data_IF_069525436859
#
_entry.id   IF_069525436859
#
_cell.length_a   1.000
_cell.length_b   1.000
_cell.length_c   1.000
_cell.angle_alpha   90.00
_cell.angle_beta   90.00
_cell.angle_gamma   90.00
#
_symmetry.space_group_name_H-M   'P 1'
#
loop_
_entity.id
_entity.type
_entity.pdbx_description
1 polymer ?
#
# COMPACT_ATOMS: atom_id res chain seq x y z
N UNK A 1 -16.29 -3.32 -10.75
CA UNK A 1 -14.50 -2.92 -11.42
C UNK A 1 -14.33 -2.19 -9.52
N UNK A 2 -12.89 -2.55 -9.54
CA UNK A 2 -12.01 -1.81 -8.29
C UNK A 2 -12.32 -0.50 -8.86
N UNK A 3 -12.44 0.67 -7.67
CA UNK A 3 -12.54 1.75 -7.61
C UNK A 3 -11.53 2.78 -7.38
N UNK A 4 -10.37 1.81 -6.61
CA UNK A 4 -8.92 2.17 -5.99
C UNK A 4 -8.00 0.93 -6.30
N UNK A 5 -7.35 1.30 -6.57
CA UNK A 5 -5.84 -0.38 -7.08
C UNK A 5 -4.68 0.17 -6.13
N UNK A 6 -4.23 -0.23 -5.20
CA UNK A 6 -2.84 -0.47 -4.79
C UNK A 6 -2.00 -0.89 -5.86
N UNK A 7 -1.03 0.20 -6.83
CA UNK A 7 0.18 -0.14 -6.89
C UNK A 7 1.67 -0.52 -6.20
N UNK A 8 2.49 -1.15 -6.34
CA UNK A 8 3.70 -1.12 -5.44
C UNK A 8 4.43 -1.75 -6.63
N UNK A 9 5.71 -0.48 -6.67
CA UNK A 9 7.33 -0.50 -7.10
C UNK A 9 8.02 -1.13 -6.58
N UNK A 10 8.88 -1.45 -6.97
CA UNK A 10 10.40 -2.04 -6.47
C UNK A 10 11.01 -2.03 -7.12
N UNK A 11 12.24 -0.97 -7.05
CA UNK A 11 13.65 -0.73 -7.45
C UNK A 11 14.51 -1.19 -6.81
N UNK A 12 15.92 -1.33 -7.30
CA UNK A 12 16.98 -1.83 -6.53
C UNK A 12 17.10 -1.22 -5.38
N UNK A 13 16.85 0.00 -5.45
CA UNK A 13 17.09 0.94 -4.13
C UNK A 13 15.66 0.92 -3.00
N UNK A 14 14.73 1.28 -3.87
CA UNK A 14 13.63 1.80 -2.68
C UNK A 14 12.73 1.04 -3.40
N UNK A 15 11.21 1.32 -2.53
CA UNK A 15 9.79 0.40 -2.80
C UNK A 15 8.82 1.52 -2.69
N UNK A 16 8.01 1.85 -3.36
CA UNK A 16 7.56 2.76 -3.44
C UNK A 16 5.86 2.43 -3.67
N UNK A 17 4.74 2.56 -2.56
CA UNK A 17 3.55 2.58 -2.96
C UNK A 17 2.47 3.55 -3.04
N UNK A 18 1.48 2.64 -4.21
CA UNK A 18 0.71 4.33 -4.30
C UNK A 18 -0.89 3.79 -4.67
N UNK A 19 -1.90 4.63 -4.53
CA UNK A 19 -3.38 4.17 -4.71
C UNK A 19 -3.59 5.17 -5.73
N UNK A 20 -4.02 4.43 -7.06
CA UNK A 20 -4.54 5.12 -7.58
C UNK A 20 -6.15 4.58 -8.08
N UNK A 21 -6.94 5.39 -8.65
CA UNK A 21 -7.97 5.58 -8.51
C UNK A 21 -8.10 4.65 -10.39
N UNK A 22 -9.51 4.06 -10.47
CA UNK A 22 -9.53 3.76 -11.86
C UNK A 22 -9.13 4.82 -12.53
N UNK A 23 -9.51 6.10 -12.98
CA UNK A 23 -9.09 7.34 -13.69
C UNK A 23 -8.22 8.27 -14.11
N UNK A 24 -7.01 7.09 -13.27
CA UNK A 24 -5.42 7.04 -13.37
C UNK A 24 -4.99 8.33 -12.29
N UNK A 25 -5.68 9.08 -11.91
CA UNK A 25 -5.44 9.79 -10.84
C UNK A 25 -4.90 9.26 -9.37
N UNK A 26 -3.26 9.43 -8.68
CA UNK A 26 -2.85 9.12 -7.58
C UNK A 26 -3.39 9.68 -6.38
N UNK A 27 -4.12 8.94 -5.52
CA UNK A 27 -5.23 9.88 -4.51
C UNK A 27 -3.64 9.83 -3.29
N UNK A 28 -3.13 8.86 -3.03
CA UNK A 28 -2.21 8.78 -2.27
C UNK A 28 -0.96 7.84 -2.44
N UNK A 29 0.38 8.66 -2.20
CA UNK A 29 2.02 7.81 -2.22
C UNK A 29 2.61 7.19 -1.28
N UNK A 30 3.15 6.48 -0.82
CA UNK A 30 4.16 6.72 -0.02
C UNK A 30 5.90 5.77 -0.88
N UNK A 31 6.60 6.46 -0.01
CA UNK A 31 7.86 6.36 -0.80
C UNK A 31 8.86 6.31 0.27
N UNK A 32 9.86 4.65 0.44
CA UNK A 32 10.79 4.87 1.06
C UNK A 32 12.33 5.84 0.57
N UNK A 33 12.09 6.63 -0.40
CA UNK A 33 12.80 7.86 -0.72
C UNK A 33 11.96 9.08 0.32
N UNK A 34 10.60 9.04 0.74
CA UNK A 34 10.57 9.97 1.81
C UNK A 34 11.64 9.83 3.12
N UNK A 35 11.91 10.81 3.54
CA UNK A 35 13.00 11.27 4.25
C UNK A 35 12.27 10.61 5.57
N UNK A 36 11.40 11.19 6.06
CA UNK A 36 10.70 10.87 7.69
C UNK A 36 10.50 9.03 7.80
N UNK A 37 10.83 8.47 6.20
CA UNK A 37 10.50 6.92 6.07
C UNK A 37 11.93 6.18 6.65
N UNK A 38 12.74 7.05 5.54
CA UNK A 38 14.31 6.72 5.35
C UNK A 38 15.15 7.28 7.11
N UNK A 39 15.04 8.11 7.46
CA UNK A 39 15.18 8.03 8.71
C UNK A 39 15.21 7.21 9.97
N UNK A 40 13.72 6.34 9.86
CA UNK A 40 13.12 5.13 10.53
C UNK A 40 13.45 3.35 10.41
N UNK A 41 14.18 4.25 9.22
CA UNK A 41 14.98 2.19 8.63
C UNK A 41 16.34 2.07 8.28
N UNK A 42 16.60 1.47 8.59
CA UNK A 42 18.32 0.78 8.68
C UNK A 42 18.51 0.41 7.37
N UNK A 43 17.38 0.12 6.86
CA UNK A 43 17.52 -0.78 5.26
C UNK A 43 15.72 -0.39 4.70
N UNK A 44 16.70 -0.57 3.41
CA UNK A 44 15.70 -0.03 2.23
C UNK A 44 14.70 -1.38 1.75
N UNK A 45 14.78 -2.85 1.72
CA UNK A 45 14.80 -3.53 1.19
C UNK A 45 14.01 -4.63 2.22
N UNK A 46 14.17 -4.41 3.71
CA UNK A 46 13.87 -5.09 4.58
C UNK A 46 11.81 -4.97 4.41
N UNK A 47 11.84 -6.36 5.85
CA UNK A 47 10.51 -6.60 5.77
C UNK A 47 9.66 -5.21 7.03
N UNK A 48 10.87 -4.87 7.89
CA UNK A 48 10.50 -3.69 8.04
C UNK A 48 10.04 -2.27 7.20
N UNK A 49 10.18 -2.13 6.22
CA UNK A 49 10.34 -1.02 5.14
C UNK A 49 9.21 -1.24 4.56
N UNK A 50 8.64 -2.73 4.12
CA UNK A 50 7.52 -2.43 3.76
C UNK A 50 6.52 -2.18 5.18
N UNK A 51 6.60 -2.50 5.85
CA UNK A 51 5.58 -2.48 7.11
C UNK A 51 5.23 -0.84 7.20
N UNK A 52 6.40 -0.42 7.44
CA UNK A 52 6.33 1.23 7.83
C UNK A 52 5.91 1.77 6.01
N UNK A 53 5.96 1.50 5.16
CA UNK A 53 5.38 1.94 3.95
C UNK A 53 3.51 1.57 4.35
N UNK A 54 3.54 0.74 4.56
CA UNK A 54 1.99 0.24 5.05
C UNK A 54 1.35 0.77 5.74
N UNK A 55 1.46 1.16 7.00
CA UNK A 55 1.39 1.98 8.27
C UNK A 55 1.59 3.51 7.58
N UNK A 56 2.40 3.79 7.35
CA UNK A 56 2.34 5.28 6.70
C UNK A 56 1.37 5.55 5.76
N UNK A 57 0.92 4.64 4.63
CA UNK A 57 0.17 4.66 3.60
C UNK A 57 -1.64 4.64 4.28
N UNK A 58 -1.22 4.04 5.32
CA UNK A 58 -2.66 3.52 5.98
C UNK A 58 -3.05 4.76 6.55
N UNK A 59 -2.01 5.37 7.38
CA UNK A 59 -2.69 6.64 7.78
C UNK A 59 -3.39 7.76 6.75
N UNK A 60 -2.07 7.96 5.33
CA UNK A 60 -2.45 9.04 4.97
C UNK A 60 -4.15 8.47 4.01
N UNK A 61 -4.07 7.28 4.32
CA UNK A 61 -5.38 6.92 3.13
C UNK A 61 -6.78 7.16 4.10
N UNK A 62 -6.57 6.85 5.21
CA UNK A 62 -7.38 7.31 6.61
C UNK A 62 -7.90 8.71 6.21
N UNK A 63 -6.98 9.81 6.65
CA UNK A 63 -7.09 10.87 6.07
C UNK A 63 -7.88 11.61 5.55
N UNK A 64 -7.26 10.74 4.14
CA UNK A 64 -8.54 11.02 2.51
C UNK A 64 -9.62 10.52 2.69
N UNK A 65 -9.84 10.01 3.34
CA UNK A 65 -11.51 9.04 3.87
C UNK A 65 -11.29 7.75 2.77
N UNK A 66 -10.33 7.17 2.47
CA UNK A 66 -10.37 6.10 2.33
C UNK A 66 -9.64 4.89 2.83
N UNK A 67 -10.85 3.96 2.81
CA UNK A 67 -11.10 2.11 3.64
C UNK A 67 -10.65 1.10 2.72
N UNK A 68 -11.26 1.43 1.76
CA UNK A 68 -11.24 0.48 1.37
C UNK A 68 -10.55 0.62 -0.22
N UNK A 69 -9.52 -0.85 -0.42
CA UNK A 69 -8.29 -0.57 -1.46
C UNK A 69 -8.32 -2.34 -2.23
N UNK A 70 -8.32 -2.05 -3.41
CA UNK A 70 -7.98 -3.28 -3.76
C UNK A 70 -6.18 -3.82 -4.72
N UNK A 71 -5.87 -4.16 -3.70
CA UNK A 71 -4.34 -5.28 -4.36
C UNK A 71 -4.56 -5.67 -5.75
N UNK A 72 -3.96 -5.06 -6.53
CA UNK A 72 -3.64 -6.40 -7.98
C UNK A 72 -2.08 -6.08 -8.19
N UNK A 73 -1.94 -7.07 -7.76
CA UNK A 73 -0.69 -7.69 -7.57
C UNK A 73 -0.31 -9.29 -8.29
N UNK A 74 0.56 -9.60 -9.00
CA UNK A 74 0.80 -11.25 -9.07
C UNK A 74 0.66 -11.70 -7.71
N UNK A 75 0.40 -13.36 -8.19
CA UNK A 75 0.16 -14.15 -7.27
C UNK A 75 1.60 -14.30 -6.70
N UNK A 76 2.45 -14.41 -7.25
CA UNK A 76 3.76 -14.99 -6.60
C UNK A 76 4.67 -13.65 -5.78
N UNK A 77 3.85 -12.20 -6.31
CA UNK A 77 4.41 -11.00 -5.46
C UNK A 77 3.49 -11.30 -3.84
N UNK A 78 2.46 -11.85 -4.00
CA UNK A 78 1.85 -12.03 -2.87
C UNK A 78 2.17 -13.09 -1.71
N UNK A 79 2.53 -13.84 -2.43
CA UNK A 79 3.29 -14.88 -1.76
C UNK A 79 4.12 -14.58 -0.25
N UNK A 80 5.61 -12.78 -0.91
CA UNK A 80 6.34 -12.63 -0.51
C UNK A 80 6.25 -11.94 0.77
N UNK A 81 6.90 -12.63 2.01
CA UNK A 81 6.67 -12.44 3.16
C UNK A 81 6.38 -10.59 3.73
N UNK A 82 6.98 -9.41 2.71
CA UNK A 82 7.57 -8.62 2.72
C UNK A 82 5.96 -7.59 1.92
N UNK A 83 5.24 -8.81 1.19
CA UNK A 83 3.79 -8.36 0.71
C UNK A 83 2.88 -8.47 1.89
N UNK A 84 3.12 -9.66 2.53
CA UNK A 84 2.30 -9.94 3.94
C UNK A 84 2.41 -8.77 4.78
N UNK A 85 3.13 -8.47 5.32
CA UNK A 85 3.62 -7.46 6.49
C UNK A 85 2.94 -6.04 5.86
N UNK A 86 3.35 -5.60 4.83
CA UNK A 86 2.50 -4.89 3.97
C UNK A 86 1.33 -4.54 3.98
N UNK A 87 0.50 -5.78 3.91
CA UNK A 87 -1.04 -6.01 4.02
C UNK A 87 -1.65 -5.83 4.89
N UNK A 88 -0.67 -6.50 6.26
CA UNK A 88 -1.12 -6.51 7.74
C UNK A 88 -0.98 -5.24 8.23
N UNK A 89 -0.07 -4.12 7.82
CA UNK A 89 -0.22 -2.83 8.56
C UNK A 89 -1.08 -2.35 7.57
N UNK A 90 -1.41 -2.35 6.56
CA UNK A 90 -2.60 -1.76 5.79
C UNK A 90 -3.60 -1.74 6.78
N UNK A 91 -3.86 -3.00 7.29
CA UNK A 91 -5.38 -3.78 7.82
C UNK A 91 -5.79 -3.29 9.27
N UNK A 92 -4.16 -3.04 9.98
CA UNK A 92 -4.05 -2.84 11.31
C UNK A 92 -4.42 -1.26 11.11
N UNK A 93 -3.86 -0.64 10.28
CA UNK A 93 -4.34 0.68 10.12
C UNK A 93 -5.44 1.09 9.50
N UNK A 94 -6.21 -0.04 9.45
CA UNK A 94 -7.99 0.35 9.12
C UNK A 94 -8.19 0.50 7.64
N UNK A 95 -7.70 -0.06 7.00
CA UNK A 95 -7.58 -0.09 5.32
C UNK A 95 -7.88 -1.14 4.68
N UNK A 96 -8.80 -1.82 4.22
CA UNK A 96 -9.53 -2.82 4.13
C UNK A 96 -8.82 -3.27 2.64
N UNK A 97 -8.39 -4.45 2.42
CA UNK A 97 -8.00 -4.86 1.08
C UNK A 97 -8.56 -5.62 -0.06
N UNK A 98 -9.93 -5.25 0.30
CA UNK A 98 -11.21 -5.93 -0.02
C UNK A 98 -12.31 -4.62 -0.61
N UNK A 99 -12.36 -4.93 -1.82
CA UNK A 99 -13.63 -3.90 -2.37
C UNK A 99 -14.76 -4.49 -1.75
N UNK A 100 -15.71 -4.29 -1.25
CA UNK A 100 -17.11 -4.41 -0.92
C UNK A 100 -17.82 -4.80 -1.70
N UNK A 101 -18.33 -5.98 -2.18
CA UNK A 101 -19.35 -6.52 -3.47
C UNK A 101 -20.21 -5.38 -3.79
N UNK A 102 -20.49 -4.84 -4.87
CA UNK A 102 -21.65 -4.02 -4.98
C UNK A 102 -22.55 -4.54 -5.08
N UNK A 103 -24.12 -4.06 -4.15
CA UNK A 103 -25.48 -4.39 -3.72
C UNK A 103 -26.13 -4.04 -4.71
N UNK A 104 -25.92 -4.14 -5.83
CA UNK A 104 -26.70 -3.95 -6.93
C UNK A 104 -26.50 -4.36 -8.47
N UNK A 105 -26.98 -5.85 -8.39
CA UNK A 105 -27.56 -6.43 -9.81
C UNK A 105 -29.17 -6.32 -9.60
#
# INVERSE_FOLDING_TARGET
LPSLRLRVIRTNLHTEVLVEHRNGQVVVSASTQEWAIKQHLYSTKNVVACRSLGQVLAGRCLEAGISFVVLQMTPWEVTSQSMKELQDALTEGGVVLKEPRRIYE
#
